data_IF_983138647513
#
_entry.id   IF_983138647513
#
_cell.length_a   1.000
_cell.length_b   1.000
_cell.length_c   1.000
_cell.angle_alpha   90.00
_cell.angle_beta   90.00
_cell.angle_gamma   90.00
#
_symmetry.space_group_name_H-M   'P 1'
#
loop_
_entity.id
_entity.type
_entity.pdbx_description
1 polymer ?
#
# COMPACT_ATOMS: atom_id res chain seq x y z
N UNK A 1 -3.69 -18.72 7.75
CA UNK A 1 -2.30 -19.00 7.70
C UNK A 1 -2.43 -17.89 6.77
N UNK A 2 -0.75 -17.26 6.16
CA UNK A 2 0.01 -16.66 5.50
C UNK A 2 1.11 -16.74 4.80
N UNK A 3 1.84 -18.18 5.08
CA UNK A 3 2.77 -18.78 4.58
C UNK A 3 2.80 -20.23 4.47
N UNK A 4 1.31 -20.21 3.41
CA UNK A 4 0.72 -21.80 2.60
C UNK A 4 0.90 -23.12 3.74
N UNK A 5 -0.09 -22.39 4.58
CA UNK A 5 -0.21 -23.10 5.74
C UNK A 5 0.89 -24.19 6.51
N UNK A 6 2.19 -22.85 6.84
CA UNK A 6 2.67 -23.85 7.17
C UNK A 6 2.68 -23.38 9.10
N UNK A 7 2.15 -21.88 9.28
CA UNK A 7 1.78 -21.60 10.44
C UNK A 7 0.51 -21.32 10.54
N UNK A 8 -0.21 -21.06 11.44
CA UNK A 8 -1.83 -21.43 11.47
C UNK A 8 -1.76 -20.96 12.62
N UNK A 9 -3.28 -19.55 12.98
CA UNK A 9 -3.65 -19.01 13.81
C UNK A 9 -5.09 -19.09 14.01
N UNK A 10 -5.64 -19.26 15.20
CA UNK A 10 -6.89 -19.31 15.87
C UNK A 10 -7.78 -18.30 15.55
N UNK A 11 -8.77 -17.77 14.70
CA UNK A 11 -9.43 -16.76 14.69
C UNK A 11 -10.29 -16.69 16.27
N UNK A 12 -10.93 -15.87 16.88
CA UNK A 12 -11.64 -15.74 17.89
C UNK A 12 -13.43 -15.26 16.95
N UNK A 13 -14.40 -15.95 17.61
CA UNK A 13 -15.62 -15.80 17.57
C UNK A 13 -16.27 -14.68 17.53
N UNK A 14 -16.85 -13.60 16.92
CA UNK A 14 -16.89 -12.62 16.88
C UNK A 14 -18.24 -12.39 17.94
N UNK A 15 -19.17 -11.94 18.37
CA UNK A 15 -20.65 -11.11 18.74
C UNK A 15 -21.29 -11.91 18.04
N UNK A 16 -21.46 -11.58 16.66
CA UNK A 16 -22.06 -11.89 15.48
C UNK A 16 -21.87 -12.95 14.91
N UNK A 17 -23.17 -14.26 15.07
CA UNK A 17 -22.95 -15.65 14.54
C UNK A 17 -22.60 -15.48 13.05
N UNK A 18 -21.42 -16.71 12.98
CA UNK A 18 -20.36 -16.88 11.36
C UNK A 18 -19.42 -15.60 11.50
N UNK A 19 -19.71 -14.81 12.00
CA UNK A 19 -18.09 -14.19 12.21
C UNK A 19 -17.59 -14.27 13.19
N UNK A 20 -15.84 -13.90 12.39
CA UNK A 20 -14.66 -14.68 13.24
C UNK A 20 -13.75 -13.18 13.08
N UNK A 21 -13.48 -13.07 13.91
CA UNK A 21 -12.17 -11.95 14.09
C UNK A 21 -11.03 -12.44 14.36
N UNK A 22 -10.00 -11.78 13.74
CA UNK A 22 -8.60 -12.27 13.53
C UNK A 22 -8.04 -11.09 13.58
N UNK A 23 -7.03 -11.12 15.17
CA UNK A 23 -5.51 -9.80 15.26
C UNK A 23 -4.58 -10.14 14.55
N UNK A 24 -3.65 -9.67 13.97
CA UNK A 24 -1.84 -9.95 13.41
C UNK A 24 -1.02 -10.00 14.72
N UNK A 25 -0.21 -10.45 15.18
CA UNK A 25 0.29 -10.77 16.66
C UNK A 25 1.64 -9.27 16.46
N UNK A 26 1.63 -9.65 15.23
CA UNK A 26 3.22 -9.22 14.52
C UNK A 26 3.19 -7.94 13.17
N UNK A 27 3.83 -7.20 12.75
CA UNK A 27 3.93 -6.67 11.52
C UNK A 27 4.03 -7.61 10.30
N UNK A 28 3.11 -7.37 9.10
CA UNK A 28 3.66 -8.12 8.10
C UNK A 28 4.10 -7.88 7.00
N UNK A 29 5.45 -8.11 6.47
CA UNK A 29 6.47 -7.27 5.72
C UNK A 29 5.41 -6.62 4.52
N UNK A 30 5.68 -5.92 3.45
CA UNK A 30 5.21 -5.62 2.45
C UNK A 30 5.33 -6.32 1.34
N UNK A 31 4.49 -5.85 0.37
CA UNK A 31 4.18 -7.09 -0.73
C UNK A 31 2.88 -7.69 -1.07
N UNK A 32 3.16 -9.16 -1.87
CA UNK A 32 1.86 -10.22 -2.33
C UNK A 32 2.31 -11.13 -1.28
N UNK A 33 1.00 -10.99 -0.72
CA UNK A 33 0.30 -12.34 0.46
C UNK A 33 -0.93 -13.06 -0.23
N UNK A 34 -1.05 -13.98 0.39
CA UNK A 34 -1.89 -15.34 0.02
C UNK A 34 -2.56 -15.88 1.38
N UNK A 35 -3.54 -14.97 2.38
CA UNK A 35 -4.61 -15.32 3.28
C UNK A 35 -5.25 -17.04 3.01
N UNK A 36 -4.36 -18.11 3.70
CA UNK A 36 -5.38 -18.89 3.45
C UNK A 36 -6.35 -18.96 5.40
N UNK A 37 -7.49 -19.50 5.41
CA UNK A 37 -8.74 -19.42 6.27
C UNK A 37 -9.03 -20.73 6.41
N UNK A 38 -9.01 -21.70 7.02
CA UNK A 38 -9.79 -23.24 7.42
C UNK A 38 -10.60 -23.30 7.86
N UNK A 39 -11.80 -23.88 8.27
CA UNK A 39 -12.98 -24.43 9.37
C UNK A 39 -12.89 -25.40 9.39
N UNK A 40 -13.24 -26.39 10.47
CA UNK A 40 -13.13 -27.42 10.90
C UNK A 40 -14.46 -27.84 11.43
N UNK A 41 -15.38 -28.05 11.49
CA UNK A 41 -16.73 -28.79 11.88
C UNK A 41 -16.39 -29.63 13.04
N UNK A 42 -17.68 -29.80 14.01
CA UNK A 42 -17.64 -30.90 15.05
C UNK A 42 -17.02 -32.06 14.47
N UNK A 43 -17.63 -32.61 13.65
CA UNK A 43 -17.42 -33.71 12.94
C UNK A 43 -16.10 -34.02 12.13
N UNK A 44 -15.06 -32.76 12.14
CA UNK A 44 -13.77 -33.26 11.78
C UNK A 44 -13.82 -32.93 10.23
N UNK A 45 -14.91 -32.63 9.34
CA UNK A 45 -14.93 -31.68 8.15
C UNK A 45 -13.98 -30.53 8.16
N UNK A 46 -13.36 -30.33 6.77
CA UNK A 46 -12.97 -28.87 6.51
C UNK A 46 -12.88 -28.54 5.30
N UNK A 47 -12.89 -27.28 5.25
CA UNK A 47 -13.46 -26.08 4.35
C UNK A 47 -12.51 -25.10 4.13
N UNK A 48 -11.44 -25.07 3.40
CA UNK A 48 -10.88 -24.13 3.13
C UNK A 48 -11.03 -22.91 1.84
N UNK A 49 -10.85 -21.77 2.33
CA UNK A 49 -10.82 -20.20 1.01
C UNK A 49 -9.10 -19.76 1.40
N UNK A 50 -8.85 -18.79 0.25
CA UNK A 50 -7.75 -18.17 -0.22
C UNK A 50 -8.35 -16.86 -0.40
N UNK A 51 -7.66 -15.67 0.03
CA UNK A 51 -7.61 -14.29 -0.07
C UNK A 51 -6.40 -13.76 -0.96
N UNK A 52 -6.03 -13.35 -1.62
CA UNK A 52 -4.80 -12.66 -2.45
C UNK A 52 -4.90 -11.15 -2.38
N UNK A 53 -3.69 -10.47 -1.04
CA UNK A 53 -3.67 -9.13 -1.05
C UNK A 53 -2.37 -8.95 -0.91
N UNK A 54 -2.21 -7.19 -1.23
CA UNK A 54 -0.94 -6.40 -0.78
C UNK A 54 -1.12 -5.91 0.19
N UNK A 55 0.19 -5.84 0.58
CA UNK A 55 0.55 -4.78 1.95
C UNK A 55 1.55 -3.64 1.44
N UNK A 56 1.46 -2.39 1.49
CA UNK A 56 2.16 -1.58 1.13
C UNK A 56 1.92 -0.20 2.59
N UNK A 57 2.79 0.22 2.85
CA UNK A 57 3.22 0.80 4.04
C UNK A 57 4.13 2.24 3.89
N UNK A 58 4.91 2.28 2.61
CA UNK A 58 5.80 2.63 1.87
C UNK A 58 5.48 4.25 1.10
N UNK A 59 5.99 4.88 1.30
CA UNK A 59 5.64 5.99 0.34
C UNK A 59 6.99 6.65 -0.51
N UNK A 60 7.10 7.03 -1.51
CA UNK A 60 8.03 7.43 -2.69
C UNK A 60 7.56 8.85 -2.13
N UNK A 61 9.33 9.80 -1.64
CA UNK A 61 9.73 10.97 -1.83
C UNK A 61 9.28 11.51 -3.09
N UNK A 62 8.39 12.65 -3.37
CA UNK A 62 7.86 12.78 -4.11
C UNK A 62 9.09 14.14 -4.66
N UNK A 63 8.69 14.37 -5.77
CA UNK A 63 10.04 15.44 -6.46
C UNK A 63 9.32 16.31 -7.32
N UNK A 64 9.75 17.48 -7.41
CA UNK A 64 9.41 18.53 -8.18
C UNK A 64 10.92 19.37 -8.98
N UNK A 65 10.79 19.41 -10.41
CA UNK A 65 11.30 19.92 -11.38
C UNK A 65 10.63 21.19 -11.93
N UNK A 66 11.71 21.86 -12.37
CA UNK A 66 10.96 23.19 -12.98
C UNK A 66 10.87 22.45 -14.65
N UNK A 67 9.91 22.66 -15.33
CA UNK A 67 9.69 22.07 -16.46
C UNK A 67 10.81 23.12 -17.40
N UNK A 68 11.85 22.38 -18.25
CA UNK A 68 12.95 22.56 -18.75
C UNK A 68 12.68 23.78 -20.12
N UNK A 69 11.80 23.38 -20.30
CA UNK A 69 10.72 24.59 -21.29
C UNK A 69 11.10 25.65 -20.73
N UNK A 70 10.09 26.09 -19.60
CA UNK A 70 10.38 27.44 -18.24
C UNK A 70 11.70 27.75 -18.03
N UNK A 71 12.51 27.05 -17.74
CA UNK A 71 14.24 27.55 -17.27
C UNK A 71 14.78 28.35 -18.58
N UNK A 72 15.37 29.66 -17.87
CA UNK A 72 15.82 30.63 -18.71
C UNK A 72 16.88 30.94 -18.10
N UNK A 73 17.43 31.42 -19.07
CA UNK A 73 19.03 31.72 -18.82
C UNK A 73 20.03 30.55 -19.29
N UNK A 74 20.47 30.69 -17.68
CA UNK A 74 21.43 29.00 -17.68
C UNK A 74 20.69 27.88 -17.27
N UNK A 75 20.95 26.83 -18.34
CA UNK A 75 19.97 25.75 -17.88
C UNK A 75 20.72 24.97 -16.67
N UNK A 76 19.47 24.41 -16.45
CA UNK A 76 19.68 22.90 -15.29
C UNK A 76 19.84 24.14 -13.74
N UNK A 77 19.74 25.57 -13.96
CA UNK A 77 20.32 26.45 -12.68
C UNK A 77 19.00 26.29 -11.90
N UNK A 78 17.80 26.02 -12.03
CA UNK A 78 16.30 26.00 -11.48
C UNK A 78 15.83 27.32 -11.75
N UNK A 79 16.29 28.79 -12.37
CA UNK A 79 15.73 29.50 -12.15
C UNK A 79 15.26 29.79 -13.79
N UNK A 80 14.08 31.35 -13.55
CA UNK A 80 12.81 30.88 -14.91
C UNK A 80 12.32 32.60 -14.42
N UNK A 81 12.65 33.16 -15.58
CA UNK A 81 11.92 34.16 -15.97
C UNK A 81 10.41 34.32 -16.37
N UNK A 82 10.01 33.26 -16.61
CA UNK A 82 8.12 32.53 -16.82
C UNK A 82 7.91 33.35 -15.81
N UNK A 83 6.54 34.29 -15.70
CA UNK A 83 5.80 34.31 -14.56
C UNK A 83 4.73 33.49 -14.53
N UNK A 84 4.08 31.97 -15.04
CA UNK A 84 3.69 31.25 -14.87
C UNK A 84 4.29 29.81 -15.23
N UNK A 85 5.50 29.54 -14.35
CA UNK A 85 6.58 28.29 -14.75
C UNK A 85 5.58 27.07 -14.99
N UNK A 86 5.92 26.07 -15.12
CA UNK A 86 5.33 25.10 -15.03
C UNK A 86 6.41 24.42 -14.05
N UNK A 87 5.92 23.10 -12.96
CA UNK A 87 6.34 22.13 -12.43
C UNK A 87 6.23 20.78 -12.88
N UNK A 88 7.45 19.82 -12.87
CA UNK A 88 6.75 18.09 -13.05
C UNK A 88 6.94 18.03 -11.79
N UNK A 89 5.80 17.15 -11.10
CA UNK A 89 5.95 15.85 -9.93
C UNK A 89 6.30 15.02 -10.24
N UNK A 90 7.55 14.38 -9.68
CA UNK A 90 7.46 12.92 -9.71
C UNK A 90 7.66 12.16 -8.70
N UNK A 91 7.63 10.45 -8.99
CA UNK A 91 7.76 9.40 -7.58
C UNK A 91 6.39 9.80 -6.63
N UNK A 92 5.53 10.44 -7.50
CA UNK A 92 3.96 10.16 -6.53
C UNK A 92 3.48 9.03 -6.57
N UNK A 93 3.19 7.89 -5.77
CA UNK A 93 2.81 7.13 -5.66
C UNK A 93 1.55 6.64 -6.55
N UNK A 94 1.08 5.61 -6.90
CA UNK A 94 -0.16 5.48 -7.48
C UNK A 94 -1.09 5.53 -6.71
N UNK A 95 -0.96 5.27 -5.28
CA UNK A 95 -2.14 5.30 -3.67
C UNK A 95 -2.25 6.88 -3.31
N UNK A 96 -1.43 7.41 -3.28
CA UNK A 96 -1.05 9.32 -2.80
C UNK A 96 -2.83 9.84 -3.72
N UNK A 97 -3.45 10.51 -2.21
CA UNK A 97 -4.41 10.80 -2.58
C UNK A 97 -4.26 12.57 -2.52
N UNK A 98 -3.69 13.10 -2.19
CA UNK A 98 -3.05 14.49 -2.22
C UNK A 98 -1.48 14.77 -2.78
N UNK A 99 -1.39 15.59 -3.63
CA UNK A 99 -0.19 16.02 -3.48
C UNK A 99 -0.47 18.22 -3.47
N UNK A 100 0.14 17.97 -2.68
CA UNK A 100 0.46 19.86 -2.44
C UNK A 100 1.89 20.80 -2.68
N UNK A 101 1.78 21.63 -3.36
CA UNK A 101 2.65 23.02 -3.94
C UNK A 101 2.58 23.54 -3.16
N UNK A 102 3.84 24.12 -1.85
CA UNK A 102 3.47 25.66 -1.23
C UNK A 102 4.64 26.22 -1.61
N UNK A 103 4.23 27.46 -1.73
CA UNK A 103 5.71 28.59 -2.04
C UNK A 103 5.05 29.77 -1.37
#
# INVERSE_FOLDING_TARGET
SIDGGKTWFNATASGTPGVWDYTWLTDVANGSHTLTVEATDAAGNKATQKLEFTIDTMVSEPTIALDSTDDSGTKDDNLTNVNKPRFILGNIDADARYVTVEV
#
